data_IF_586269847354
#
_entry.id   IF_586269847354
#
_cell.length_a   1.000
_cell.length_b   1.000
_cell.length_c   1.000
_cell.angle_alpha   90.00
_cell.angle_beta   90.00
_cell.angle_gamma   90.00
#
_symmetry.space_group_name_H-M   'P 1'
#
loop_
_entity.id
_entity.type
_entity.pdbx_description
1 polymer ?
#
# COMPACT_ATOMS: atom_id res chain seq x y z
N UNK A 1 -7.85 -13.12 7.96
CA UNK A 1 -7.48 -11.66 7.77
C UNK A 1 -6.42 -11.59 7.00
N UNK A 2 -5.01 -12.18 7.00
CA UNK A 2 -4.01 -11.40 7.11
C UNK A 2 -3.78 -12.37 5.09
N UNK A 3 -4.68 -13.57 5.23
CA UNK A 3 -4.19 -13.83 3.40
C UNK A 3 -5.48 -13.35 2.42
N UNK A 4 -6.71 -12.45 2.97
CA UNK A 4 -6.98 -11.43 2.38
C UNK A 4 -6.71 -10.48 1.72
N UNK A 5 -5.58 -10.12 2.63
CA UNK A 5 -4.93 -8.68 2.44
C UNK A 5 -3.91 -8.88 1.65
N UNK A 6 -3.06 -10.33 1.36
CA UNK A 6 -2.04 -10.71 0.38
C UNK A 6 -2.31 -10.91 -0.69
N UNK A 7 -3.41 -11.42 -0.65
CA UNK A 7 -4.23 -11.71 -2.05
C UNK A 7 -4.79 -10.73 -2.86
N UNK A 8 -5.26 -9.14 -1.97
CA UNK A 8 -5.60 -8.05 -2.21
C UNK A 8 -4.18 -7.57 -2.94
N UNK A 9 -2.97 -7.60 -1.86
CA UNK A 9 -2.18 -6.95 -2.66
C UNK A 9 -1.59 -7.47 -3.64
N UNK A 10 -1.44 -8.69 -4.50
CA UNK A 10 -0.91 -9.56 -5.21
C UNK A 10 -1.80 -9.17 -6.23
N UNK A 11 -3.04 -9.35 -6.06
CA UNK A 11 -3.78 -8.86 -7.32
C UNK A 11 -4.01 -7.71 -8.06
N UNK A 12 -3.38 -6.58 -6.89
CA UNK A 12 -3.55 -5.24 -7.68
C UNK A 12 -2.26 -5.05 -8.19
N UNK A 13 -1.25 -5.99 -7.98
CA UNK A 13 -0.01 -5.77 -8.70
C UNK A 13 -0.48 -5.52 -10.23
N UNK A 14 -0.72 -6.26 -11.00
CA UNK A 14 -1.52 -6.41 -12.31
C UNK A 14 -1.73 -4.94 -13.30
N UNK A 15 -2.40 -3.80 -12.21
CA UNK A 15 -2.67 -2.39 -11.98
C UNK A 15 -1.50 -1.64 -12.34
N UNK A 16 -0.32 -1.88 -11.64
CA UNK A 16 0.25 -0.91 -11.68
C UNK A 16 1.23 -0.41 -13.09
N UNK A 17 0.88 1.00 -12.90
CA UNK A 17 1.41 1.62 -13.78
C UNK A 17 2.78 2.18 -13.92
N UNK A 18 3.80 1.21 -14.31
CA UNK A 18 5.55 1.17 -14.15
C UNK A 18 6.35 0.77 -15.43
N UNK A 19 6.35 1.83 -16.67
CA UNK A 19 7.06 1.62 -17.36
C UNK A 19 7.87 2.06 -17.43
N UNK A 20 8.82 2.39 -16.50
CA UNK A 20 10.14 2.98 -16.88
C UNK A 20 11.11 1.95 -15.59
N UNK A 21 10.81 1.45 -14.50
CA UNK A 21 11.11 0.40 -13.78
C UNK A 21 10.65 -1.15 -13.83
N UNK A 22 9.51 -1.07 -14.65
CA UNK A 22 9.26 -2.62 -14.54
C UNK A 22 8.83 -3.12 -13.40
N UNK A 23 8.82 -2.41 -12.57
CA UNK A 23 8.60 -2.68 -10.80
C UNK A 23 7.69 -2.89 -10.58
N UNK A 24 6.14 -3.47 -10.38
CA UNK A 24 4.93 -3.49 -10.23
C UNK A 24 5.34 -3.76 -8.30
N UNK A 25 4.50 -3.09 -7.53
CA UNK A 25 4.01 -3.10 -6.01
C UNK A 25 2.90 -2.74 -6.15
N UNK A 26 2.12 -3.71 -5.45
CA UNK A 26 0.57 -3.78 -5.07
C UNK A 26 0.61 -3.45 -3.18
N UNK A 27 -0.75 -2.83 -3.02
CA UNK A 27 -0.71 -3.14 -1.57
C UNK A 27 -2.26 -2.85 -1.09
N UNK A 28 -3.13 -3.41 -0.03
CA UNK A 28 -4.04 -3.81 1.03
C UNK A 28 -3.81 -3.42 1.73
N UNK A 29 -4.91 -2.46 2.42
CA UNK A 29 -4.78 -1.86 3.45
C UNK A 29 -6.34 -2.35 4.53
N UNK A 30 -6.33 -2.39 5.59
CA UNK A 30 -7.74 -2.79 6.35
C UNK A 30 -8.08 -1.38 7.17
N UNK A 31 -9.15 -0.71 6.81
CA UNK A 31 -9.26 0.29 7.69
C UNK A 31 -10.31 0.17 8.82
N UNK A 32 -10.61 0.89 9.95
CA UNK A 32 -11.40 0.70 10.51
C UNK A 32 -12.83 0.08 10.83
N UNK A 33 -13.52 0.10 9.89
CA UNK A 33 -14.95 -0.84 9.68
C UNK A 33 -14.54 -2.20 9.20
N UNK A 34 -13.19 -2.59 8.84
CA UNK A 34 -13.15 -3.68 7.97
C UNK A 34 -12.95 -4.15 6.51
N UNK A 35 -13.37 -2.88 6.14
CA UNK A 35 -12.73 -2.21 4.44
C UNK A 35 -11.76 -2.36 4.18
N UNK A 36 -11.15 -3.32 2.67
CA UNK A 36 -9.92 -3.51 2.08
C UNK A 36 -9.84 -2.73 1.16
N UNK A 37 -8.52 -1.25 1.20
CA UNK A 37 -8.50 -0.68 0.23
C UNK A 37 -7.35 -1.19 -0.21
N UNK A 38 -7.71 -1.11 -1.89
CA UNK A 38 -6.10 -1.70 -2.29
C UNK A 38 -5.51 -0.14 -3.23
N UNK A 39 -3.99 -0.45 -3.88
CA UNK A 39 -2.94 0.82 -4.20
C UNK A 39 -2.07 -0.14 -4.81
N UNK A 40 -1.70 0.86 -5.84
CA UNK A 40 -0.43 0.58 -6.99
C UNK A 40 0.83 1.32 -7.33
N UNK A 41 1.83 1.14 -7.19
CA UNK A 41 2.80 2.31 -7.64
C UNK A 41 1.98 2.55 -9.11
N UNK A 42 2.14 4.25 -8.76
CA UNK A 42 2.14 4.76 -10.16
C UNK A 42 3.43 5.54 -10.63
N UNK A 43 3.67 5.38 -11.83
CA UNK A 43 5.66 6.02 -12.09
C UNK A 43 5.00 7.24 -12.98
N UNK A 44 6.02 8.26 -13.09
CA UNK A 44 6.11 9.58 -13.91
C UNK A 44 6.93 9.35 -14.55
N UNK A 45 7.41 9.61 -15.76
CA UNK A 45 8.47 10.20 -16.74
C UNK A 45 9.56 11.54 -15.41
N UNK A 46 9.33 11.96 -15.00
CA UNK A 46 9.77 13.30 -13.60
C UNK A 46 9.28 12.25 -12.25
N UNK A 47 10.14 11.35 -12.17
CA UNK A 47 11.01 10.33 -11.18
C UNK A 47 10.18 10.53 -9.96
N UNK A 48 9.96 11.92 -9.25
CA UNK A 48 10.03 12.57 -8.12
C UNK A 48 8.75 12.59 -8.01
N UNK A 49 7.68 12.00 -8.62
CA UNK A 49 6.05 12.47 -8.67
C UNK A 49 6.03 10.97 -8.72
N UNK A 50 6.75 9.55 -8.63
CA UNK A 50 6.11 8.16 -8.73
C UNK A 50 5.71 8.40 -7.27
N UNK A 51 4.29 7.97 -7.14
CA UNK A 51 3.68 7.17 -5.94
C UNK A 51 3.86 5.93 -5.53
N UNK A 52 4.05 5.45 -4.61
CA UNK A 52 4.32 3.95 -4.14
C UNK A 52 2.81 3.80 -4.09
N UNK A 53 2.76 2.07 -3.96
CA UNK A 53 1.09 1.25 -3.59
C UNK A 53 0.67 1.57 -2.37
N UNK A 54 1.02 1.66 -1.11
CA UNK A 54 1.10 1.60 0.08
C UNK A 54 0.38 3.47 0.22
N UNK A 55 1.04 4.28 -0.59
CA UNK A 55 -0.13 5.54 -0.63
C UNK A 55 -0.78 6.04 -1.14
N UNK A 56 -0.64 5.10 -2.42
CA UNK A 56 -2.37 5.11 -3.25
C UNK A 56 -2.82 4.32 -2.52
N UNK A 57 -2.46 3.77 -1.71
CA UNK A 57 -4.02 2.68 -1.21
C UNK A 57 -4.22 3.77 0.40
N UNK A 58 -3.81 3.98 1.14
CA UNK A 58 -3.84 4.83 1.78
C UNK A 58 -4.74 6.26 1.53
N UNK A 59 -4.05 7.05 0.44
CA UNK A 59 -5.03 7.81 -0.14
C UNK A 59 -6.38 7.68 -0.81
N UNK A 60 -6.45 6.42 -1.46
CA UNK A 60 -7.90 6.34 -1.73
C UNK A 60 -8.79 6.09 -0.43
N UNK A 61 -8.46 5.09 0.38
CA UNK A 61 -9.27 5.28 1.33
C UNK A 61 -9.38 6.40 2.05
N UNK A 62 -8.09 7.39 2.73
CA UNK A 62 -8.89 8.46 2.82
C UNK A 62 -9.69 9.59 2.27
N UNK A 63 -9.11 9.37 0.73
CA UNK A 63 -10.75 9.89 0.14
C UNK A 63 -12.20 9.74 0.07
N UNK A 64 -12.16 8.52 0.59
CA UNK A 64 -13.74 7.78 0.79
C UNK A 64 -14.06 7.75 2.39
N UNK A 65 -12.82 9.13 2.99
CA UNK A 65 -13.19 9.40 4.49
C UNK A 65 -12.61 8.62 5.63
N UNK A 66 -11.94 7.00 5.62
CA UNK A 66 -11.36 6.72 6.03
C UNK A 66 -10.09 7.66 6.83
N UNK A 67 -10.11 7.22 8.05
CA UNK A 67 -8.65 7.67 8.91
C UNK A 67 -7.94 7.18 9.66
N UNK A 68 -7.93 5.57 9.76
CA UNK A 68 -7.39 5.05 10.75
C UNK A 68 -7.19 3.54 9.80
N UNK A 69 -6.17 3.29 9.60
CA UNK A 69 -5.70 2.21 9.02
C UNK A 69 -5.21 0.90 9.99
N UNK A 70 -5.50 -0.14 10.29
CA UNK A 70 -5.04 -1.16 11.30
C UNK A 70 -4.07 -1.96 10.70
N UNK A 71 -4.09 -2.27 9.35
CA UNK A 71 -2.76 -3.37 8.76
C UNK A 71 -2.74 -2.89 7.22
N UNK A 72 -1.39 -3.20 6.74
CA UNK A 72 -1.08 -3.24 5.35
C UNK A 72 -0.40 -4.75 4.90
N UNK A 73 -0.98 -4.95 3.87
CA UNK A 73 0.13 -5.85 3.41
C UNK A 73 0.34 -5.45 1.99
N UNK A 74 1.79 -5.85 1.51
CA UNK A 74 2.94 -5.44 0.18
C UNK A 74 3.06 -6.19 -0.54
N UNK A 75 2.95 -6.44 -1.96
CA UNK A 75 3.38 -7.36 -2.21
C UNK A 75 4.59 -6.52 -3.56
N UNK A 76 5.09 -7.16 -4.04
CA UNK A 76 6.46 -6.65 -5.01
C UNK A 76 7.22 -8.28 -5.52
N UNK A 77 6.29 -8.90 -6.42
CA UNK A 77 6.70 -10.32 -7.49
C UNK A 77 8.55 -10.05 -7.49
N UNK A 78 9.14 -9.21 -8.00
CA UNK A 78 10.32 -8.71 -8.34
C UNK A 78 10.96 -8.64 -7.15
N UNK A 79 11.01 -8.64 -5.54
CA UNK A 79 11.53 -8.44 -4.67
C UNK A 79 10.50 -8.70 -3.76
N UNK A 80 10.51 -10.35 -2.93
CA UNK A 80 9.98 -11.00 -2.38
C UNK A 80 10.39 -10.27 -0.89
N UNK A 81 9.19 -9.84 0.04
CA UNK A 81 9.65 -9.58 1.22
C UNK A 81 10.24 -7.94 1.07
N UNK A 82 10.00 -7.38 0.19
CA UNK A 82 10.34 -5.61 -0.31
C UNK A 82 9.65 -4.52 1.45
N UNK A 83 10.15 -3.92 1.66
CA UNK A 83 9.64 -3.41 2.83
C UNK A 83 9.33 -2.02 2.07
N UNK A 84 8.36 -1.20 3.04
CA UNK A 84 8.15 0.15 2.72
C UNK A 84 9.02 1.27 3.05
N UNK A 85 9.17 1.85 1.40
CA UNK A 85 10.07 3.16 1.17
C UNK A 85 10.17 4.41 2.59
N UNK A 86 10.93 5.24 3.17
CA UNK A 86 10.83 5.87 4.06
C UNK A 86 9.66 6.80 4.22
N UNK A 87 9.40 7.65 2.95
CA UNK A 87 8.01 8.56 2.17
C UNK A 87 6.39 7.43 2.80
N UNK A 88 6.71 5.92 2.37
CA UNK A 88 5.39 4.97 2.47
C UNK A 88 5.40 5.06 4.15
N UNK A 89 6.60 4.97 4.93
CA UNK A 89 6.07 4.68 6.76
C UNK A 89 5.70 5.43 7.40
N UNK A 90 6.22 7.48 6.92
CA UNK A 90 5.95 8.33 7.63
C UNK A 90 4.43 8.58 7.20
N UNK A 91 3.36 8.25 5.81
CA UNK A 91 2.11 8.41 5.48
C UNK A 91 1.38 6.75 6.32
N UNK A 92 2.15 5.94 6.43
CA UNK A 92 1.88 4.89 6.97
C UNK A 92 1.68 5.23 8.93
N UNK A 93 2.49 6.06 9.20
CA UNK A 93 2.62 6.05 10.94
C UNK A 93 1.82 7.40 11.05
N UNK A 94 1.08 8.38 10.27
CA UNK A 94 0.26 9.34 10.17
C UNK A 94 -1.48 9.24 10.27
N UNK A 95 -1.72 7.76 9.78
CA UNK A 95 -2.97 6.70 9.32
C UNK A 95 -3.16 5.83 10.69
N UNK A 96 -2.04 5.38 11.28
CA UNK A 96 -1.98 4.15 12.13
C UNK A 96 -3.49 4.45 13.56
N UNK A 97 -3.48 3.37 13.96
CA UNK A 97 -4.72 3.57 15.16
C UNK A 97 -3.80 4.64 16.25
N UNK A 98 -4.02 5.76 16.87
CA UNK A 98 -3.92 6.93 17.96
C UNK A 98 -2.90 6.03 19.13
N UNK A 99 -3.52 4.89 19.33
CA UNK A 99 -2.89 4.18 20.85
C UNK A 99 -2.70 3.00 20.26
N UNK A 100 -2.43 2.57 18.77
CA UNK A 100 -1.51 0.95 18.75
C UNK A 100 -0.74 1.19 17.36
N UNK A 101 -0.20 0.21 17.58
CA UNK A 101 0.19 -0.31 16.21
C UNK A 101 0.07 -0.89 14.99
N UNK A 102 0.66 -0.08 13.72
CA UNK A 102 -0.24 -1.08 12.51
C UNK A 102 0.64 -2.00 12.12
N UNK A 103 -0.29 -2.99 11.89
CA UNK A 103 0.50 -3.92 11.65
C UNK A 103 1.21 -3.97 9.80
N UNK A 104 1.95 -4.52 9.34
CA UNK A 104 2.92 -4.66 8.24
C UNK A 104 3.15 -5.81 7.88
N UNK A 105 2.54 -6.51 7.00
CA UNK A 105 2.69 -7.81 6.22
C UNK A 105 3.54 -7.86 4.92
N UNK A 106 4.46 -8.42 5.00
CA UNK A 106 5.03 -8.39 3.58
C UNK A 106 5.16 -10.22 2.94
N UNK A 107 4.61 -9.93 1.53
CA UNK A 107 4.48 -10.91 0.77
C UNK A 107 5.98 -11.33 -0.07
#
# INVERSE_FOLDING_TARGET
MIQKLLKGARAATAHAYVPYSSFPVGAAILVEDGTIVTGVNIENASYGLTVCGERVAIFNAAAQGYRVVRAVAVSAPRSPRATPCGACRQVLNEFKPANGEMTVILD
#
